data_IF_067061606324
#
_entry.id   IF_067061606324
#
_cell.length_a   1.000
_cell.length_b   1.000
_cell.length_c   1.000
_cell.angle_alpha   90.00
_cell.angle_beta   90.00
_cell.angle_gamma   90.00
#
_symmetry.space_group_name_H-M   'P 1'
#
loop_
_entity.id
_entity.type
_entity.pdbx_description
1 polymer ?
#
# COMPACT_ATOMS: atom_id res chain seq x y z
N UNK A 1 -11.47 7.98 9.67
CA UNK A 1 -10.41 8.55 9.73
C UNK A 1 -9.30 8.05 11.03
N UNK A 2 -8.32 7.28 10.80
CA UNK A 2 -7.05 7.03 11.91
C UNK A 2 -5.74 7.37 10.52
N UNK A 3 -4.50 8.17 10.98
CA UNK A 3 -3.50 8.35 10.67
C UNK A 3 -2.35 7.99 11.53
N UNK A 4 -0.90 7.80 10.72
CA UNK A 4 -0.40 6.88 12.26
C UNK A 4 1.33 7.27 11.14
N UNK A 5 2.28 7.70 11.92
CA UNK A 5 3.33 7.98 11.03
C UNK A 5 4.79 8.23 11.88
N UNK A 6 5.73 7.81 11.84
CA UNK A 6 6.74 7.25 12.45
C UNK A 6 8.11 6.82 12.07
N UNK A 7 9.05 7.09 12.35
CA UNK A 7 10.40 7.28 11.37
C UNK A 7 11.48 6.18 12.77
N UNK A 8 11.60 5.64 12.40
CA UNK A 8 13.10 4.36 12.89
C UNK A 8 13.84 3.79 12.06
N UNK A 9 14.53 2.99 12.76
CA UNK A 9 15.97 2.78 12.10
C UNK A 9 15.64 1.07 11.39
N UNK A 10 15.75 0.87 10.13
CA UNK A 10 15.50 -0.56 9.75
C UNK A 10 16.97 -1.26 9.87
N UNK A 11 16.72 -2.97 10.11
CA UNK A 11 17.75 -3.72 10.57
C UNK A 11 17.12 -5.12 10.05
N UNK A 12 17.87 -5.92 9.43
CA UNK A 12 17.44 -7.15 9.47
C UNK A 12 18.39 -8.30 9.41
N UNK A 13 18.92 -8.34 10.47
CA UNK A 13 20.83 -8.57 10.44
C UNK A 13 20.22 -9.83 11.96
N UNK A 14 19.62 -9.71 12.83
CA UNK A 14 19.57 -10.30 13.82
C UNK A 14 17.52 -10.92 14.45
N UNK A 15 17.53 -11.55 14.97
CA UNK A 15 16.08 -11.83 15.75
C UNK A 15 15.75 -10.17 16.37
N UNK A 16 16.54 -10.24 16.78
CA UNK A 16 15.61 -8.54 17.48
C UNK A 16 15.42 -7.54 16.63
N UNK A 17 16.31 -7.29 15.13
CA UNK A 17 15.95 -6.75 14.34
C UNK A 17 15.09 -6.75 13.82
N UNK A 18 14.54 -8.03 13.26
CA UNK A 18 13.34 -8.46 13.16
C UNK A 18 11.82 -8.71 13.57
N UNK A 19 12.14 -8.74 14.90
CA UNK A 19 10.78 -8.40 15.77
C UNK A 19 10.57 -6.48 16.05
N UNK A 20 11.80 -6.09 16.02
CA UNK A 20 11.43 -4.49 16.30
C UNK A 20 11.05 -3.96 14.99
N UNK A 21 11.29 -3.95 13.94
CA UNK A 21 10.24 -3.29 13.00
C UNK A 21 9.14 -3.94 12.51
N UNK A 22 8.97 -5.47 13.03
CA UNK A 22 8.09 -6.31 12.57
C UNK A 22 6.60 -5.69 13.85
N UNK A 23 7.18 -5.33 14.60
CA UNK A 23 6.45 -5.35 16.07
C UNK A 23 5.91 -3.49 15.96
N UNK A 24 6.96 -2.95 15.33
CA UNK A 24 6.39 -1.30 14.90
C UNK A 24 5.40 -1.09 13.69
N UNK A 25 5.67 -2.02 12.79
CA UNK A 25 4.97 -1.97 11.66
C UNK A 25 3.32 -2.55 12.18
N UNK A 26 3.18 -3.68 13.06
CA UNK A 26 2.35 -4.22 13.90
C UNK A 26 0.95 -3.12 14.18
N UNK A 27 1.97 -2.17 15.30
CA UNK A 27 1.33 -1.38 16.50
C UNK A 27 0.79 -0.17 15.59
N UNK A 28 1.77 0.12 14.16
CA UNK A 28 1.16 0.91 13.24
C UNK A 28 -0.21 0.69 12.61
N UNK A 29 -0.20 -0.72 12.69
CA UNK A 29 -1.56 -1.05 11.85
C UNK A 29 -2.85 -1.05 12.61
N UNK A 30 -2.51 -1.18 14.17
CA UNK A 30 -3.60 -1.00 15.30
C UNK A 30 -3.87 0.27 15.32
N UNK A 31 -2.57 1.33 14.94
CA UNK A 31 -3.07 2.82 16.01
C UNK A 31 -3.73 3.03 14.23
N UNK A 32 -3.81 2.47 13.23
CA UNK A 32 -4.49 3.70 11.76
C UNK A 32 -6.06 2.62 12.24
N UNK A 33 -6.70 1.57 13.19
CA UNK A 33 -7.99 0.91 12.73
C UNK A 33 -7.83 -0.34 11.96
N UNK A 34 -6.60 -0.73 11.57
CA UNK A 34 -6.72 -1.67 10.63
C UNK A 34 -6.36 -3.30 11.85
N UNK A 35 -7.98 -3.64 12.07
CA UNK A 35 -7.43 -4.49 13.92
C UNK A 35 -6.82 -6.19 12.78
N UNK A 36 -6.49 -6.57 14.13
CA UNK A 36 -6.33 -8.19 13.85
C UNK A 36 -7.19 -9.21 13.95
N UNK A 37 -7.45 -9.92 13.21
CA UNK A 37 -8.66 -11.01 13.67
C UNK A 37 -8.25 -12.13 14.58
N UNK A 38 -9.38 -12.98 15.27
CA UNK A 38 -8.90 -13.99 16.23
C UNK A 38 -8.38 -15.45 15.94
N UNK A 39 -7.71 -15.27 14.66
CA UNK A 39 -6.82 -16.41 13.97
C UNK A 39 -5.76 -17.46 14.89
N UNK A 40 -5.90 -18.30 15.49
CA UNK A 40 -4.92 -18.79 15.55
C UNK A 40 -3.61 -19.25 15.12
N UNK A 41 -2.51 -19.30 15.71
CA UNK A 41 -1.03 -19.60 15.13
C UNK A 41 -0.72 -18.53 14.41
N UNK A 42 -1.33 -16.75 14.69
CA UNK A 42 -0.35 -15.56 14.59
C UNK A 42 0.81 -15.24 15.03
N UNK A 43 1.56 -14.02 14.48
CA UNK A 43 3.12 -14.08 14.86
C UNK A 43 2.50 -13.29 16.28
N UNK A 44 3.98 -14.20 17.40
CA UNK A 44 4.44 -13.62 18.90
C UNK A 44 5.55 -12.81 18.13
N UNK A 45 5.47 -11.57 18.27
CA UNK A 45 6.48 -10.81 18.01
C UNK A 45 7.36 -10.56 19.27
N UNK A 46 7.12 -11.10 20.50
CA UNK A 46 8.40 -11.05 21.40
C UNK A 46 9.12 -12.59 21.41
N UNK A 47 8.89 -13.57 20.82
CA UNK A 47 9.41 -15.18 20.51
C UNK A 47 9.79 -15.47 18.94
N UNK A 48 9.17 -14.94 17.81
CA UNK A 48 9.49 -14.88 16.91
C UNK A 48 10.81 -15.02 16.74
N UNK A 49 11.18 -15.86 15.74
CA UNK A 49 13.04 -16.14 15.34
C UNK A 49 12.76 -15.90 13.80
N UNK A 50 13.57 -14.74 13.16
CA UNK A 50 13.98 -14.56 11.81
C UNK A 50 14.38 -15.80 11.14
N UNK A 51 13.73 -16.17 9.98
CA UNK A 51 14.12 -16.90 9.01
C UNK A 51 15.27 -16.85 8.20
N UNK A 52 15.88 -17.75 7.57
CA UNK A 52 16.51 -17.87 6.47
C UNK A 52 16.82 -17.28 5.25
N UNK A 53 16.20 -17.90 4.19
CA UNK A 53 15.80 -17.27 2.97
C UNK A 53 14.59 -17.48 2.23
N UNK A 54 13.63 -16.75 1.58
CA UNK A 54 12.76 -17.18 1.21
C UNK A 54 11.39 -17.85 1.81
N UNK A 55 11.56 -17.34 2.81
CA UNK A 55 10.20 -18.46 3.97
C UNK A 55 9.68 -16.63 4.76
N UNK A 56 8.53 -17.33 5.41
CA UNK A 56 8.14 -16.50 5.97
C UNK A 56 7.77 -17.19 7.70
N UNK A 57 8.00 -16.26 8.60
CA UNK A 57 8.29 -16.82 10.30
C UNK A 57 6.99 -16.39 11.11
N UNK A 58 6.17 -15.63 10.46
CA UNK A 58 4.71 -15.76 10.94
C UNK A 58 3.79 -15.15 9.52
N UNK A 59 2.53 -14.96 10.71
CA UNK A 59 1.85 -13.78 9.62
C UNK A 59 0.97 -12.73 11.06
N UNK A 60 0.18 -12.03 9.93
CA UNK A 60 -1.05 -11.84 10.72
C UNK A 60 -2.22 -11.48 9.41
N UNK A 61 -3.58 -12.11 10.08
CA UNK A 61 -4.38 -11.79 9.65
C UNK A 61 -5.22 -10.70 10.21
N UNK A 62 -5.71 -9.65 9.38
CA UNK A 62 -6.26 -8.19 9.62
C UNK A 62 -7.45 -8.39 8.81
N UNK A 63 -8.37 -7.39 9.13
CA UNK A 63 -9.96 -7.10 8.42
C UNK A 63 -9.90 -5.42 8.17
N UNK A 64 -10.40 -5.36 7.27
CA UNK A 64 -11.74 -3.96 7.30
C UNK A 64 -12.25 -3.49 8.18
N UNK A 65 -12.41 -2.23 8.99
CA UNK A 65 -13.13 -2.12 9.90
C UNK A 65 -13.92 -1.24 9.37
N UNK A 66 -14.59 -0.92 8.25
CA UNK A 66 -15.12 -0.07 7.66
C UNK A 66 -17.22 -0.68 7.75
N UNK A 67 -18.07 0.32 7.40
CA UNK A 67 -19.38 -0.11 7.20
C UNK A 67 -19.94 -0.94 6.20
N UNK A 68 -19.41 -1.40 5.46
CA UNK A 68 -19.21 -2.29 4.70
C UNK A 68 -18.65 -3.53 4.90
N UNK A 69 -17.96 -3.53 5.99
CA UNK A 69 -17.43 -5.08 6.18
C UNK A 69 -18.45 -6.03 6.47
N UNK A 70 -19.66 -6.03 7.06
CA UNK A 70 -20.06 -7.18 7.35
C UNK A 70 -20.88 -7.66 6.37
N UNK A 71 -21.09 -6.84 4.72
CA UNK A 71 -21.69 -7.28 3.56
C UNK A 71 -20.61 -7.44 2.69
N UNK A 72 -19.57 -7.07 2.46
CA UNK A 72 -18.77 -7.29 1.59
C UNK A 72 -17.01 -7.15 2.80
N UNK A 73 -16.73 -8.17 3.34
CA UNK A 73 -15.50 -8.25 3.78
C UNK A 73 -14.26 -8.44 3.31
N UNK A 74 -13.50 -7.74 3.52
CA UNK A 74 -12.10 -7.53 3.22
C UNK A 74 -10.85 -8.18 3.98
N UNK A 75 -10.66 -9.09 4.02
CA UNK A 75 -9.72 -10.02 4.80
C UNK A 75 -8.29 -9.75 4.10
N UNK A 76 -7.02 -9.57 5.10
CA UNK A 76 -5.73 -9.14 4.43
C UNK A 76 -4.64 -10.37 5.34
N UNK A 77 -4.34 -11.19 5.03
CA UNK A 77 -3.26 -12.21 5.70
C UNK A 77 -1.84 -11.38 5.01
N UNK A 78 -1.00 -10.89 5.86
CA UNK A 78 0.10 -10.14 6.33
C UNK A 78 1.26 -11.19 6.71
N UNK A 79 1.92 -11.85 5.72
CA UNK A 79 3.16 -12.38 6.33
C UNK A 79 4.82 -12.43 6.53
N UNK A 80 5.71 -12.45 7.35
CA UNK A 80 6.42 -11.72 7.76
C UNK A 80 8.12 -12.79 7.73
N UNK A 81 8.76 -12.33 6.72
CA UNK A 81 9.61 -12.99 6.87
C UNK A 81 11.24 -12.51 6.71
N UNK A 82 12.13 -13.13 5.51
CA UNK A 82 13.13 -12.63 4.71
C UNK A 82 13.02 -13.14 3.37
N UNK A 83 13.58 -12.21 2.83
CA UNK A 83 13.44 -12.50 0.96
C UNK A 83 14.13 -13.29 -0.15
N UNK A 84 13.85 -13.73 -0.97
CA UNK A 84 14.24 -14.42 -1.59
C UNK A 84 15.96 -14.76 -1.99
N UNK A 85 16.88 -13.54 -1.89
CA UNK A 85 17.97 -14.11 -2.34
C UNK A 85 19.33 -13.43 -1.28
N UNK A 86 19.09 -13.47 -0.43
CA UNK A 86 19.72 -12.91 1.01
C UNK A 86 18.97 -12.66 2.47
N UNK A 87 19.45 -13.75 3.13
CA UNK A 87 18.45 -13.54 4.63
C UNK A 87 18.81 -12.32 5.39
N UNK A 88 19.86 -11.18 5.21
CA UNK A 88 19.48 -10.11 5.39
C UNK A 88 18.74 -8.84 5.13
N UNK A 89 17.87 -9.23 4.06
CA UNK A 89 17.01 -8.73 3.36
C UNK A 89 15.55 -9.22 3.56
N UNK A 90 14.41 -8.30 4.64
CA UNK A 90 13.53 -8.25 4.89
C UNK A 90 12.69 -8.88 4.09
N UNK A 91 11.25 -9.74 4.27
CA UNK A 91 9.57 -10.12 3.24
C UNK A 91 8.89 -10.16 3.80
N UNK A 92 7.93 -9.41 2.95
CA UNK A 92 6.59 -9.24 3.58
C UNK A 92 5.55 -10.14 2.14
N UNK A 93 4.80 -10.77 2.52
CA UNK A 93 3.98 -11.65 1.56
C UNK A 93 2.96 -11.03 1.91
N UNK A 94 1.58 -10.89 0.73
CA UNK A 94 -0.27 -10.56 1.17
C UNK A 94 -0.64 -11.46 0.69
N UNK A 95 -1.79 -11.54 0.78
CA UNK A 95 -3.10 -12.77 0.35
C UNK A 95 -4.07 -11.80 1.04
N UNK A 96 -5.22 -11.29 0.04
CA UNK A 96 -6.23 -10.45 0.02
C UNK A 96 -7.21 -11.69 -0.17
N UNK A 97 -8.29 -11.66 0.75
CA UNK A 97 -10.17 -12.23 0.31
C UNK A 97 -10.74 -11.89 0.85
N UNK A 98 -12.17 -12.59 1.31
CA UNK A 98 -13.32 -12.29 1.56
C UNK A 98 -13.36 -12.72 3.20
N UNK A 99 -12.40 -13.73 3.49
CA UNK A 99 -12.80 -14.34 5.06
C UNK A 99 -11.52 -15.13 5.74
N UNK A 100 -11.26 -15.66 6.67
CA UNK A 100 -10.49 -16.56 7.48
C UNK A 100 -11.17 -17.77 7.81
N UNK A 101 -10.35 -18.70 7.98
CA UNK A 101 -11.06 -20.01 8.46
C UNK A 101 -10.46 -20.08 9.87
N UNK A 102 -10.10 -18.91 10.24
CA UNK A 102 -9.67 -19.26 11.55
C UNK A 102 -8.46 -19.71 12.01
N UNK A 103 -7.68 -20.76 11.36
CA UNK A 103 -6.18 -21.25 11.70
C UNK A 103 -5.55 -20.45 10.02
N UNK A 104 -5.60 -18.82 9.64
CA UNK A 104 -4.71 -18.34 9.25
C UNK A 104 -5.00 -18.38 7.50
N UNK A 105 -6.07 -18.94 7.65
CA UNK A 105 -5.77 -19.15 5.68
C UNK A 105 -7.30 -18.49 5.21
N UNK A 106 -7.00 -17.91 4.62
CA UNK A 106 -7.84 -16.48 3.34
C UNK A 106 -9.00 -17.38 2.75
N UNK A 107 -9.60 -17.24 3.08
CA UNK A 107 -11.21 -18.11 1.75
C UNK A 107 -12.06 -17.18 1.05
N UNK A 108 -12.25 -17.50 -0.16
CA UNK A 108 -12.47 -16.40 -1.22
C UNK A 108 -11.60 -15.50 -1.67
N UNK A 109 -10.36 -15.96 -2.03
CA UNK A 109 -9.00 -15.10 -2.00
C UNK A 109 -9.48 -14.42 -3.36
N UNK A 110 -9.26 -13.29 -3.26
CA UNK A 110 -9.37 -12.23 -4.08
C UNK A 110 -8.03 -11.43 -4.91
N UNK A 111 -6.50 -11.27 -4.04
CA UNK A 111 -5.41 -11.65 -4.39
C UNK A 111 -4.46 -12.36 -3.53
N UNK A 112 -3.69 -13.37 -4.90
CA UNK A 112 -3.41 -14.24 -4.39
C UNK A 112 -1.75 -13.93 -3.24
N UNK A 113 -1.35 -15.29 -2.81
CA UNK A 113 -0.11 -14.48 -2.47
C UNK A 113 1.13 -14.01 -3.11
N UNK A 114 1.51 -12.72 -2.48
CA UNK A 114 2.68 -11.72 -3.64
C UNK A 114 3.52 -11.44 -2.58
N UNK A 115 4.78 -11.54 -3.26
CA UNK A 115 5.84 -11.03 -2.41
C UNK A 115 5.61 -9.25 -2.45
N UNK A 116 5.92 -9.21 -1.57
CA UNK A 116 5.44 -6.75 -1.70
C UNK A 116 7.19 -6.15 -1.85
N UNK A 117 7.91 -7.17 -1.92
CA UNK A 117 9.14 -6.54 -1.55
C UNK A 117 10.22 -7.04 -2.67
N UNK A 118 11.31 -6.56 -3.48
CA UNK A 118 11.70 -6.68 -4.41
C UNK A 118 12.96 -8.11 -4.11
N UNK A 119 12.88 -9.10 -4.44
CA UNK A 119 13.82 -10.09 -4.58
C UNK A 119 15.14 -9.83 -4.24
N UNK A 120 16.00 -9.87 -3.55
CA UNK A 120 17.59 -9.08 -3.27
C UNK A 120 17.32 -7.21 -3.08
N UNK A 121 16.45 -6.93 -3.13
CA UNK A 121 16.44 -5.23 -2.39
C UNK A 121 17.37 -5.49 -0.99
N UNK A 122 18.83 -4.59 -1.06
CA UNK A 122 19.41 -4.17 0.25
C UNK A 122 18.74 -3.24 1.29
N UNK A 123 18.64 -3.33 2.73
CA UNK A 123 18.65 -2.24 3.28
C UNK A 123 19.68 -1.25 3.07
N UNK A 124 19.26 -0.24 2.86
CA UNK A 124 20.72 1.37 2.50
C UNK A 124 21.59 1.40 3.84
N UNK A 125 20.91 1.56 4.72
CA UNK A 125 21.26 2.13 6.13
C UNK A 125 20.62 1.41 7.15
N UNK A 126 21.53 0.57 8.27
CA UNK A 126 20.74 0.25 9.63
C UNK A 126 20.93 1.06 10.65
N UNK A 127 21.41 2.40 10.27
CA UNK A 127 21.61 3.46 10.95
C UNK A 127 20.82 4.37 11.17
N UNK A 128 20.36 5.00 9.83
CA UNK A 128 19.51 5.93 9.57
C UNK A 128 17.91 5.35 9.73
N UNK A 129 17.25 6.56 10.17
CA UNK A 129 16.10 6.09 10.90
C UNK A 129 15.38 6.77 9.44
N UNK A 130 14.19 5.51 8.87
CA UNK A 130 13.10 5.97 7.62
C UNK A 130 11.92 6.29 7.98
N UNK A 131 11.00 7.32 7.30
CA UNK A 131 9.76 7.49 7.72
C UNK A 131 8.63 6.03 6.86
N UNK A 132 7.63 6.23 8.36
CA UNK A 132 6.45 4.94 8.12
C UNK A 132 5.75 6.18 7.99
N UNK A 133 4.82 5.51 7.36
CA UNK A 133 3.22 5.75 7.28
C UNK A 133 2.04 5.51 6.96
N UNK A 134 1.21 5.26 7.85
CA UNK A 134 -0.24 4.60 7.52
C UNK A 134 -1.76 5.30 7.62
N UNK A 135 -2.57 5.15 6.56
CA UNK A 135 -4.08 5.74 6.93
C UNK A 135 -4.56 4.64 6.75
N UNK A 136 -6.03 4.90 7.55
CA UNK A 136 -7.34 4.23 7.38
C UNK A 136 -8.45 4.98 7.01
N UNK A 137 -9.50 4.62 5.99
CA UNK A 137 -10.76 5.56 6.16
C UNK A 137 -11.60 4.78 5.82
N UNK A 138 -12.86 5.15 6.05
CA UNK A 138 -14.31 4.29 4.96
C UNK A 138 -13.67 3.93 3.97
N UNK A 139 -13.49 2.81 3.19
CA UNK A 139 -13.52 2.05 2.11
C UNK A 139 -11.84 2.04 1.95
N UNK A 140 -11.09 2.68 2.38
CA UNK A 140 -9.51 2.61 1.94
C UNK A 140 -8.44 2.36 3.47
N UNK A 141 -7.58 1.17 3.14
CA UNK A 141 -6.19 1.45 4.18
C UNK A 141 -4.87 1.29 2.88
N UNK A 142 -3.94 1.80 3.64
CA UNK A 142 -2.60 1.87 2.76
C UNK A 142 -1.96 2.17 3.94
N UNK A 143 0.12 2.07 3.66
CA UNK A 143 0.70 2.41 4.60
C UNK A 143 1.96 2.07 3.26
N UNK A 144 3.06 3.16 3.76
CA UNK A 144 4.34 3.09 3.16
C UNK A 144 5.39 2.60 4.33
N UNK A 145 6.12 1.07 4.38
CA UNK A 145 7.14 0.77 5.59
C UNK A 145 8.22 1.45 4.75
N UNK A 146 9.27 2.09 6.35
CA UNK A 146 10.44 2.74 5.32
C UNK A 146 10.74 3.34 4.08
N UNK A 147 9.87 4.28 4.39
CA UNK A 147 10.06 4.90 2.96
C UNK A 147 11.00 5.68 2.79
N UNK A 148 12.44 5.34 1.45
CA UNK A 148 13.91 5.23 1.22
C UNK A 148 14.49 4.39 1.60
N UNK A 149 13.86 3.25 2.72
CA UNK A 149 15.49 2.50 3.14
C UNK A 149 15.60 1.33 1.98
N UNK A 150 15.67 1.32 1.18
CA UNK A 150 16.09 0.09 0.19
C UNK A 150 16.49 0.75 -0.93
N UNK A 151 17.71 -0.43 -1.33
CA UNK A 151 18.58 0.06 -2.96
C UNK A 151 17.71 0.07 -4.05
N UNK A 152 16.76 0.35 -4.34
CA UNK A 152 16.12 0.14 -5.68
C UNK A 152 15.76 1.58 -6.53
N UNK A 153 16.57 2.23 -6.27
CA UNK A 153 16.92 3.62 -7.73
C UNK A 153 16.34 4.85 -6.23
N UNK A 154 16.57 5.93 -6.97
CA UNK A 154 16.45 7.26 -5.33
C UNK A 154 14.73 6.72 -4.96
N UNK A 155 14.60 6.87 -4.06
CA UNK A 155 13.43 6.65 -3.30
C UNK A 155 12.68 5.64 -3.56
N UNK A 156 12.80 4.27 -2.48
CA UNK A 156 11.80 3.50 -2.41
C UNK A 156 11.52 3.20 -1.20
N UNK A 157 10.19 2.98 -0.65
CA UNK A 157 9.68 2.36 0.76
C UNK A 157 9.58 0.89 0.62
N UNK A 158 10.18 0.19 2.00
CA UNK A 158 10.33 -1.42 1.43
C UNK A 158 9.02 -1.89 1.16
N UNK A 159 7.91 -1.60 1.65
CA UNK A 159 7.30 -2.22 1.62
C UNK A 159 6.02 -0.89 1.86
N UNK A 160 5.31 -0.68 0.11
CA UNK A 160 4.30 -0.12 0.17
C UNK A 160 2.90 -0.62 -0.55
N UNK A 161 1.67 -0.40 0.08
CA UNK A 161 0.11 -1.11 -0.05
C UNK A 161 -0.60 0.02 0.12
N UNK A 162 -1.82 0.26 -1.15
CA UNK A 162 -3.09 0.39 -0.71
C UNK A 162 -4.10 -0.38 -1.08
N UNK A 163 -5.05 -0.83 -0.20
CA UNK A 163 -5.95 -1.49 -0.35
C UNK A 163 -8.03 -0.88 -0.18
N UNK A 164 -8.18 -0.36 -1.76
CA UNK A 164 -9.34 0.31 -1.69
C UNK A 164 -10.76 0.02 -2.51
N UNK A 165 -11.45 0.45 -1.74
CA UNK A 165 -12.96 -0.01 -2.25
C UNK A 165 -12.90 0.35 -3.21
N UNK A 166 -14.16 0.37 -4.50
CA UNK A 166 -14.67 0.99 -5.49
C UNK A 166 -15.52 2.28 -4.96
N UNK A 167 -15.81 2.79 -5.34
CA UNK A 167 -16.51 3.94 -5.17
C UNK A 167 -17.93 4.76 -6.00
N UNK A 168 -18.66 4.97 -5.13
CA UNK A 168 -19.90 5.43 -6.42
C UNK A 168 -18.94 7.29 -6.84
N UNK A 169 -20.02 8.28 -7.68
CA UNK A 169 -19.89 9.50 -7.97
C UNK A 169 -19.93 10.69 -6.54
N UNK A 170 -20.32 10.00 -5.60
CA UNK A 170 -20.27 10.24 -4.47
C UNK A 170 -18.74 10.28 -3.93
N UNK A 171 -17.54 9.62 -4.18
CA UNK A 171 -16.55 9.26 -3.18
C UNK A 171 -16.93 8.25 -2.19
N UNK A 172 -18.30 7.78 -1.84
CA UNK A 172 -18.48 6.69 -0.92
C UNK A 172 -18.03 5.49 -1.45
N UNK A 173 -17.50 4.47 -0.68
CA UNK A 173 -17.21 3.40 -0.50
C UNK A 173 -18.48 2.35 -0.90
N UNK A 174 -18.08 1.36 -2.02
CA UNK A 174 -19.33 0.39 -2.83
C UNK A 174 -18.84 -0.89 -2.43
N UNK A 175 -19.34 -1.81 -2.41
CA UNK A 175 -19.43 -3.18 -2.66
C UNK A 175 -18.86 -4.12 -4.03
N UNK A 176 -18.95 -3.29 -5.05
CA UNK A 176 -18.48 -3.36 -6.55
C UNK A 176 -17.32 -4.23 -6.35
N UNK A 177 -16.39 -3.89 -6.06
CA UNK A 177 -15.26 -4.35 -6.39
C UNK A 177 -13.56 -3.91 -5.32
N UNK A 178 -12.50 -4.18 -5.19
CA UNK A 178 -11.26 -3.68 -4.19
C UNK A 178 -10.30 -3.73 -5.63
N UNK A 179 -9.56 -2.27 -5.09
CA UNK A 179 -7.93 -2.20 -5.74
C UNK A 179 -7.19 -2.39 -5.14
N UNK A 180 -6.31 -3.10 -5.54
CA UNK A 180 -4.98 -3.38 -4.55
C UNK A 180 -3.69 -2.49 -5.22
N UNK A 181 -3.10 -1.58 -5.06
CA UNK A 181 -2.27 -0.90 -5.42
C UNK A 181 -1.34 -1.08 -4.49
N UNK A 182 0.31 -1.43 -5.50
CA UNK A 182 1.49 -1.89 -4.70
C UNK A 182 3.13 -2.01 -5.09
N UNK A 183 3.74 -1.87 -4.55
CA UNK A 183 4.92 -1.80 -4.65
C UNK A 183 5.34 -3.43 -5.38
N UNK A 184 5.63 -4.07 -6.42
CA UNK A 184 6.50 -4.96 -6.22
C UNK A 184 7.78 -5.50 -6.62
N UNK A 185 8.07 -6.90 -6.96
CA UNK A 185 9.00 -7.41 -6.85
C UNK A 185 9.85 -7.30 -8.45
N UNK A 186 11.23 -6.47 -8.61
CA UNK A 186 11.87 -6.38 -9.60
C UNK A 186 11.52 -5.11 -10.84
N UNK A 187 10.46 -4.48 -10.51
CA UNK A 187 10.14 -2.87 -11.53
C UNK A 187 10.06 -1.20 -10.84
N UNK A 188 10.41 -0.39 -11.27
CA UNK A 188 10.46 1.07 -10.98
C UNK A 188 9.01 1.47 -10.59
N UNK A 189 7.81 0.49 -10.84
CA UNK A 189 6.31 0.99 -11.02
C UNK A 189 5.77 0.07 -10.11
N UNK A 190 4.84 0.99 -10.01
CA UNK A 190 3.53 0.66 -8.95
C UNK A 190 2.59 -0.15 -9.79
N UNK A 191 2.61 -1.28 -9.15
CA UNK A 191 1.48 -2.70 -9.76
C UNK A 191 -0.15 -2.77 -9.14
N UNK A 192 -0.69 -2.45 -9.86
CA UNK A 192 -2.13 -2.30 -9.81
C UNK A 192 -3.13 -3.39 -10.03
N UNK A 193 -3.90 -4.22 -9.11
CA UNK A 193 -4.78 -5.26 -9.49
C UNK A 193 -6.25 -4.55 -9.17
N UNK A 194 -7.31 -5.28 -9.74
CA UNK A 194 -8.58 -4.76 -9.53
C UNK A 194 -9.23 -5.83 -9.50
N UNK A 195 -10.25 -6.30 -8.62
CA UNK A 195 -11.40 -7.36 -8.68
C UNK A 195 -12.78 -6.95 -8.40
N UNK A 196 -13.77 -8.23 -9.01
CA UNK A 196 -15.08 -7.19 -9.11
C UNK A 196 -15.38 -8.59 -7.89
N UNK A 197 -16.59 -8.05 -7.49
CA UNK A 197 -16.94 -8.90 -6.09
C UNK A 197 -18.46 -9.88 -6.91
N UNK A 198 -18.93 -9.07 -7.85
CA UNK A 198 -19.94 -10.03 -8.42
C UNK A 198 -19.63 -10.93 -10.04
N UNK A 199 -18.31 -10.72 -10.45
CA UNK A 199 -17.73 -11.36 -11.38
C UNK A 199 -16.84 -12.56 -10.84
N UNK A 200 -16.11 -12.23 -9.34
CA UNK A 200 -14.96 -12.77 -9.60
C UNK A 200 -13.57 -12.40 -10.23
N UNK A 201 -13.66 -11.40 -11.18
CA UNK A 201 -12.99 -11.35 -12.23
C UNK A 201 -11.93 -10.66 -11.53
N UNK A 202 -10.63 -10.97 -11.54
CA UNK A 202 -9.57 -10.64 -11.86
C UNK A 202 -8.86 -9.78 -13.01
N UNK A 203 -8.70 -8.41 -13.21
CA UNK A 203 -8.09 -7.93 -14.08
C UNK A 203 -6.95 -7.95 -13.92
N UNK A 204 -5.92 -8.27 -14.55
CA UNK A 204 -4.03 -8.66 -14.53
C UNK A 204 -3.80 -7.78 -13.84
N UNK A 205 -2.39 -8.35 -13.11
CA UNK A 205 -1.08 -7.47 -12.71
C UNK A 205 -0.23 -6.44 -13.80
N UNK A 206 -1.19 -5.04 -14.29
CA UNK A 206 -0.28 -4.43 -14.94
C UNK A 206 0.91 -3.65 -14.34
N UNK A 207 2.11 -3.66 -15.06
CA UNK A 207 3.31 -2.54 -14.51
C UNK A 207 1.95 -1.07 -15.00
N UNK A 208 2.52 -0.05 -14.10
CA UNK A 208 2.12 1.50 -14.68
C UNK A 208 3.59 1.60 -14.90
N UNK A 209 4.00 1.18 -15.77
CA UNK A 209 5.33 1.48 -16.74
C UNK A 209 4.00 2.78 -17.91
N UNK A 210 4.94 3.61 -18.18
CA UNK A 210 4.35 4.57 -19.29
C UNK A 210 3.37 5.79 -19.15
N UNK A 211 3.80 6.52 -20.00
CA UNK A 211 2.43 7.19 -20.00
C UNK A 211 1.29 6.76 -21.03
N UNK A 212 0.75 6.04 -20.47
CA UNK A 212 -0.42 5.25 -21.01
C UNK A 212 -0.90 3.90 -20.60
N UNK A 213 -0.30 3.89 -19.23
CA UNK A 213 -0.45 2.56 -18.57
C UNK A 213 -2.15 2.48 -17.48
N UNK A 214 -2.90 2.25 -18.01
CA UNK A 214 -4.61 2.58 -17.54
C UNK A 214 -5.38 2.33 -16.44
N UNK A 215 -4.43 3.32 -14.99
CA UNK A 215 -5.35 3.32 -14.23
C UNK A 215 -5.28 4.68 -13.79
N UNK A 216 -4.38 5.73 -14.03
CA UNK A 216 -4.41 6.83 -14.15
C UNK A 216 -3.84 7.47 -15.31
N UNK A 217 -4.42 8.90 -16.12
CA UNK A 217 -4.21 9.56 -17.05
C UNK A 217 -3.59 11.06 -16.93
N UNK A 218 -2.47 11.04 -17.38
CA UNK A 218 -1.82 12.59 -17.05
C UNK A 218 -1.93 13.02 -18.45
N UNK A 219 -2.76 13.89 -19.08
CA UNK A 219 -3.23 14.50 -20.44
C UNK A 219 -1.86 15.17 -20.83
N UNK A 220 -1.44 14.86 -22.16
CA UNK A 220 -0.12 15.15 -23.14
C UNK A 220 1.02 15.10 -22.72
N UNK A 221 1.19 14.24 -21.48
CA UNK A 221 2.34 14.03 -20.62
C UNK A 221 2.95 15.33 -19.97
N UNK A 222 2.03 15.76 -19.44
CA UNK A 222 2.05 17.18 -18.47
C UNK A 222 3.58 16.80 -17.14
N UNK A 223 4.66 17.38 -17.59
CA UNK A 223 5.89 17.20 -16.66
C UNK A 223 5.75 18.56 -15.74
N UNK A 224 4.77 19.71 -15.96
CA UNK A 224 5.10 20.68 -14.59
C UNK A 224 3.47 21.39 -15.25
N UNK A 225 3.05 22.35 -14.05
CA UNK A 225 2.31 23.48 -14.47
C UNK A 225 2.69 24.26 -15.59
N UNK A 226 1.63 25.09 -15.63
CA UNK A 226 1.55 26.51 -16.43
C UNK A 226 1.08 27.52 -14.69
N UNK A 227 0.79 26.76 -14.07
CA UNK A 227 -0.11 27.64 -12.70
C UNK A 227 1.22 27.80 -11.96
N UNK A 228 1.86 29.13 -12.30
CA UNK A 228 2.82 29.61 -11.51
C UNK A 228 2.54 29.69 -10.16
N UNK A 229 1.71 29.13 -8.90
CA UNK A 229 1.73 29.21 -7.57
C UNK A 229 1.77 27.53 -6.60
N UNK A 230 2.31 27.82 -5.88
CA UNK A 230 2.63 26.53 -5.38
C UNK A 230 0.98 25.99 -4.31
N UNK A 231 0.24 26.50 -5.04
CA UNK A 231 -1.50 26.12 -4.12
C UNK A 231 -2.53 25.44 -5.18
N UNK A 232 -1.73 25.14 -6.25
CA UNK A 232 -2.76 24.34 -7.38
C UNK A 232 -2.08 23.40 -8.04
N UNK A 233 -2.15 22.50 -7.32
CA UNK A 233 -1.49 20.96 -7.37
C UNK A 233 -2.41 20.53 -8.93
N UNK A 234 -1.65 20.07 -10.42
CA UNK A 234 -2.34 19.21 -11.21
C UNK A 234 -2.39 17.56 -10.50
N UNK A 235 -3.13 17.42 -9.73
CA UNK A 235 -3.22 16.23 -9.33
C UNK A 235 -4.30 15.14 -10.69
N UNK A 236 -4.22 13.69 -10.88
CA UNK A 236 -4.63 13.24 -11.56
C UNK A 236 -5.23 11.86 -10.85
N UNK A 237 -6.74 11.59 -10.89
CA UNK A 237 -7.49 10.73 -10.40
C UNK A 237 -6.88 9.60 -10.85
N UNK A 238 -6.83 8.65 -9.91
CA UNK A 238 -7.35 6.62 -10.22
C UNK A 238 -8.45 6.43 -10.91
N UNK A 239 -8.11 5.56 -12.02
CA UNK A 239 -9.73 5.14 -12.42
C UNK A 239 -9.52 3.28 -12.53
N UNK A 240 -10.30 2.67 -12.01
CA UNK A 240 -10.44 1.32 -12.15
C UNK A 240 -11.05 0.78 -12.57
N UNK A 241 -10.72 -0.21 -13.62
CA UNK A 241 -11.61 -1.15 -14.48
C UNK A 241 -12.54 -2.55 -12.91
N UNK A 242 -13.65 -2.23 -12.88
CA UNK A 242 -14.62 -3.33 -12.38
C UNK A 242 -15.75 -3.47 -13.81
N UNK A 243 -16.81 -4.21 -13.52
CA UNK A 243 -18.03 -4.27 -14.34
C UNK A 243 -17.85 -2.94 -15.36
N UNK A 244 -17.84 -1.74 -14.81
CA UNK A 244 -17.85 -0.45 -15.25
C UNK A 244 -16.67 0.32 -14.49
N UNK A 245 -15.75 0.88 -15.62
CA UNK A 245 -14.71 1.61 -15.19
C UNK A 245 -15.21 3.10 -13.96
N UNK A 246 -14.84 2.76 -12.96
CA UNK A 246 -14.84 4.07 -11.66
C UNK A 246 -13.46 4.93 -11.11
N UNK A 247 -14.06 5.90 -10.63
CA UNK A 247 -12.66 7.03 -10.00
C UNK A 247 -12.19 5.90 -8.69
N UNK A 248 -11.25 6.11 -8.27
CA UNK A 248 -10.99 6.05 -6.66
C UNK A 248 -10.24 7.10 -5.93
N UNK A 249 -11.00 7.44 -5.19
CA UNK A 249 -11.09 8.88 -4.73
C UNK A 249 -9.29 8.83 -3.91
N UNK A 250 -9.37 7.46 -3.18
CA UNK A 250 -8.06 7.50 -2.35
C UNK A 250 -6.99 8.10 -2.75
N UNK A 251 -6.68 7.64 -4.04
CA UNK A 251 -5.37 7.66 -4.80
C UNK A 251 -5.25 8.35 -5.97
N UNK A 252 -4.13 9.03 -5.88
CA UNK A 252 -3.57 10.13 -7.25
C UNK A 252 -2.57 10.17 -7.62
N UNK A 253 -2.29 10.93 -8.26
CA UNK A 253 -0.78 11.18 -8.93
C UNK A 253 -0.58 12.81 -9.19
N UNK A 254 0.22 13.42 -8.76
CA UNK A 254 0.45 14.69 -9.00
C UNK A 254 1.61 15.14 -10.04
N UNK A 255 1.96 15.71 -11.08
CA UNK A 255 2.83 16.11 -12.15
C UNK A 255 4.00 16.34 -11.12
N UNK A 256 5.05 16.09 -12.00
CA UNK A 256 6.47 15.90 -11.45
C UNK A 256 6.88 17.09 -10.88
N UNK A 257 6.94 18.13 -11.43
CA UNK A 257 6.82 19.63 -11.04
C UNK A 257 6.23 20.47 -10.37
N UNK A 258 4.65 19.74 -10.18
CA UNK A 258 3.69 20.51 -8.61
C UNK A 258 3.75 19.86 -7.71
N UNK A 259 4.80 18.54 -7.52
CA UNK A 259 4.76 17.32 -6.59
C UNK A 259 5.94 18.09 -5.54
N UNK A 260 4.70 18.18 -4.49
CA UNK A 260 5.25 18.36 -3.12
C UNK A 260 6.84 17.82 -2.34
N UNK A 261 7.12 17.53 -1.94
CA UNK A 261 8.44 16.70 -1.44
C UNK A 261 7.49 15.62 -0.42
N UNK A 262 7.81 14.40 -0.48
CA UNK A 262 7.30 13.07 0.40
C UNK A 262 7.52 13.33 1.82
N UNK A 263 6.22 13.26 2.17
CA UNK A 263 5.97 13.01 3.59
C UNK A 263 5.23 14.57 3.74
N UNK A 264 4.91 15.45 3.03
CA UNK A 264 3.86 16.85 2.64
C UNK A 264 2.55 16.37 2.31
N UNK A 265 1.73 16.83 3.13
CA UNK A 265 -0.24 16.88 2.32
C UNK A 265 -0.26 17.98 2.06
N UNK A 266 -1.93 17.69 1.46
CA UNK A 266 -2.03 18.82 0.26
C UNK A 266 -3.53 18.50 0.52
N UNK A 267 -4.37 19.50 -0.07
CA UNK A 267 -5.92 19.29 -0.47
C UNK A 267 -6.07 19.43 -2.06
N UNK A 268 -7.55 18.10 -1.95
CA UNK A 268 -7.56 18.24 -3.48
C UNK A 268 -8.56 17.50 -3.57
N UNK A 269 -9.60 17.83 -4.56
CA UNK A 269 -11.15 16.95 -4.71
C UNK A 269 -10.92 16.05 -6.19
N UNK A 270 -10.41 14.70 -5.97
CA UNK A 270 -10.16 13.87 -7.11
C UNK A 270 -11.89 13.15 -7.07
N UNK A 271 -12.52 13.07 -6.79
CA UNK A 271 -14.47 13.01 -7.13
C UNK A 271 -14.96 14.17 -6.26
N UNK A 272 -16.31 13.91 -6.91
CA UNK A 272 -17.52 15.06 -6.04
C UNK A 272 -16.65 16.34 -6.11
N UNK A 273 -17.59 16.58 -4.91
CA UNK A 273 -17.15 18.20 -4.07
C UNK A 273 -16.86 18.57 -3.01
N UNK A 274 -16.41 17.33 -2.14
CA UNK A 274 -15.64 17.56 -0.94
C UNK A 274 -13.81 17.17 -1.13
N UNK A 275 -13.47 18.67 -0.89
CA UNK A 275 -11.73 18.76 -0.63
C UNK A 275 -11.46 16.89 0.10
N UNK A 276 -10.43 16.91 0.00
CA UNK A 276 -9.52 15.84 0.49
C UNK A 276 -8.48 16.38 1.15
N UNK A 277 -7.59 15.50 1.93
CA UNK A 277 -6.19 15.86 2.18
C UNK A 277 -5.72 14.78 1.98
N UNK A 278 -4.60 14.62 1.03
CA UNK A 278 -3.27 13.52 0.50
C UNK A 278 -1.87 13.60 1.03
N UNK A 279 -1.09 12.65 1.57
CA UNK A 279 -0.03 12.84 1.40
C UNK A 279 0.49 12.40 0.49
N UNK A 280 1.63 13.54 -0.16
CA UNK A 280 2.10 12.97 -0.82
C UNK A 280 3.46 12.13 -0.55
N UNK A 281 3.56 10.51 -0.95
CA UNK A 281 4.72 9.81 -0.53
C UNK A 281 5.87 10.04 -1.59
N UNK A 282 5.86 10.75 -2.59
CA UNK A 282 7.27 11.13 -3.72
C UNK A 282 7.15 9.77 -4.07
N UNK A 283 8.45 9.85 -4.98
CA UNK A 283 8.60 8.39 -5.53
C UNK A 283 8.46 7.38 -4.78
N UNK A 284 8.66 6.91 -3.75
CA UNK A 284 8.49 5.74 -2.89
C UNK A 284 7.62 4.54 -3.29
N UNK A 285 6.94 4.94 -3.89
CA UNK A 285 5.68 4.07 -4.88
C UNK A 285 5.85 3.51 -6.42
N UNK A 286 6.60 4.63 -7.21
CA UNK A 286 6.73 4.80 -8.67
C UNK A 286 7.77 5.31 -8.64
N UNK A 287 8.67 5.54 -9.66
CA UNK A 287 10.18 6.15 -10.33
C UNK A 287 9.67 7.18 -10.55
N UNK A 288 8.70 6.93 -11.49
CA UNK A 288 8.41 8.15 -12.22
C UNK A 288 7.20 9.30 -11.87
N UNK A 289 6.14 8.80 -10.86
CA UNK A 289 5.10 9.67 -10.58
C UNK A 289 5.46 9.74 -9.44
N UNK A 290 4.74 10.73 -8.93
CA UNK A 290 4.36 11.38 -7.07
C UNK A 290 3.08 10.85 -6.84
N UNK A 291 2.87 9.49 -6.68
CA UNK A 291 1.29 9.08 -6.07
C UNK A 291 1.19 9.90 -4.63
N UNK A 292 0.08 10.00 -4.18
CA UNK A 292 -0.15 10.64 -3.44
C UNK A 292 -1.83 9.80 -2.78
N UNK A 293 -1.72 9.38 -1.49
CA UNK A 293 -2.64 8.87 -1.17
C UNK A 293 -3.42 9.72 0.19
N UNK A 294 -4.65 9.26 0.38
CA UNK A 294 -5.73 9.91 1.20
C UNK A 294 -4.68 10.00 2.52
N UNK A 295 -4.88 10.85 3.22
CA UNK A 295 -4.23 11.68 4.75
C UNK A 295 -5.43 12.32 5.68
N UNK A 296 -6.17 11.36 5.56
CA UNK A 296 -7.22 12.24 7.02
C UNK A 296 -7.30 11.24 8.69
#
# INVERSE_FOLDING_TARGET
MTTASYTSTFAHAADADFRQWGSDFSAMLDQIGFPKTADSGQINWATVSRPTIAAAAGYEVRHFNDSLAATAPIVVKIEFGSSGAVANNPGVWMTIGRGSDGAGNITGVMFGRTQMVAAGTTILSTTTAYPTYGCAVEGCVWWLLKGGGVNMGPSKGFFGVSIMRSADDSGAPTAEGVVVAYSATASYAMFVASYGYATSYVQGNGQIQIPGGYYTCIPFNMTSTLAGSPAQYQAFRFNAPFPMVRVIPYCMVLCNGDATAAGVSFQATPSGVTPRTYLCIGQFFSGYDRPSFIWE
#
